data_IF_923391589381
#
_entry.id   IF_923391589381
#
_cell.length_a   1.000
_cell.length_b   1.000
_cell.length_c   1.000
_cell.angle_alpha   90.00
_cell.angle_beta   90.00
_cell.angle_gamma   90.00
#
_symmetry.space_group_name_H-M   'P 1'
#
loop_
_entity.id
_entity.type
_entity.pdbx_description
1 polymer ?
#
# COMPACT_ATOMS: atom_id res chain seq x y z
N UNK A 1 9.19 13.00 13.76
CA UNK A 1 9.39 11.86 13.96
C UNK A 1 9.14 10.73 12.72
N UNK A 2 9.85 10.33 12.32
CA UNK A 2 8.97 9.63 11.28
C UNK A 2 7.87 8.51 11.70
N UNK A 3 6.76 7.94 10.59
CA UNK A 3 5.72 7.16 10.72
C UNK A 3 5.25 7.29 9.59
N UNK A 4 4.59 6.06 9.91
CA UNK A 4 3.07 5.79 8.18
C UNK A 4 2.07 6.14 8.68
N UNK A 5 1.62 6.58 7.73
CA UNK A 5 -0.28 7.29 7.49
C UNK A 5 -1.02 6.08 6.84
N UNK A 6 -1.59 5.00 7.11
CA UNK A 6 -2.66 4.32 6.52
C UNK A 6 -3.43 4.94 6.02
N UNK A 7 -3.67 5.17 4.71
CA UNK A 7 -4.66 5.79 3.72
C UNK A 7 -6.35 5.22 4.30
N UNK A 8 -6.52 4.08 4.61
CA UNK A 8 -7.59 2.90 4.89
C UNK A 8 -8.25 3.32 6.70
N UNK A 9 -7.13 2.56 6.96
CA UNK A 9 -7.40 2.95 8.63
C UNK A 9 -7.29 4.36 9.11
N UNK A 10 -6.39 5.33 8.51
CA UNK A 10 -6.08 6.46 8.87
C UNK A 10 -5.39 6.60 10.13
N UNK A 11 -4.61 5.55 10.47
CA UNK A 11 -4.06 5.14 11.86
C UNK A 11 -2.27 6.04 11.59
N UNK A 12 -1.62 6.21 12.20
CA UNK A 12 -0.03 6.26 12.04
C UNK A 12 0.39 5.24 13.23
N UNK A 13 1.73 4.88 12.24
CA UNK A 13 2.17 3.55 12.07
C UNK A 13 3.37 3.16 12.30
N UNK A 14 4.25 2.57 13.36
CA UNK A 14 5.39 2.58 13.04
C UNK A 14 5.88 1.42 11.99
N UNK A 15 5.15 0.74 11.36
CA UNK A 15 5.34 -0.20 10.32
C UNK A 15 4.41 -0.01 9.31
N UNK A 16 4.80 -0.25 8.28
CA UNK A 16 4.62 -0.85 6.89
C UNK A 16 5.21 -1.65 6.32
N UNK A 17 4.82 -2.73 6.15
CA UNK A 17 5.25 -4.08 5.82
C UNK A 17 5.21 -4.55 3.75
N UNK A 18 6.26 -4.58 3.51
CA UNK A 18 6.72 -4.99 1.81
C UNK A 18 6.90 -7.21 1.64
N UNK A 19 6.08 -7.51 0.68
CA UNK A 19 6.29 -8.66 1.05
C UNK A 19 6.56 -9.29 -0.70
N UNK A 20 7.40 -9.72 -1.13
CA UNK A 20 7.53 -10.33 -2.34
C UNK A 20 6.74 -11.48 -2.56
N UNK A 21 5.68 -11.70 -3.63
CA UNK A 21 4.27 -12.56 -4.26
C UNK A 21 5.19 -13.23 -5.26
N UNK A 22 4.95 -14.64 -5.47
CA UNK A 22 4.81 -15.55 -6.52
C UNK A 22 3.33 -15.71 -6.97
N UNK A 23 3.32 -15.73 -8.31
CA UNK A 23 1.72 -16.08 -8.82
C UNK A 23 2.05 -17.26 -10.06
N UNK A 24 1.39 -17.98 -9.15
CA UNK A 24 1.78 -19.18 -10.94
C UNK A 24 -0.39 -19.32 -11.19
N UNK A 25 -0.25 -18.78 -12.31
CA UNK A 25 -1.54 -19.24 -12.97
C UNK A 25 -1.38 -19.97 -13.75
N UNK A 26 -1.85 -20.97 -13.68
CA UNK A 26 -2.55 -21.73 -14.57
C UNK A 26 -4.09 -22.57 -14.64
N UNK A 27 -4.46 -22.58 -16.08
CA UNK A 27 -5.88 -23.12 -16.70
C UNK A 27 -6.53 -24.52 -16.03
N UNK A 28 -7.22 -25.07 -15.70
CA UNK A 28 -7.61 -26.66 -15.09
C UNK A 28 -9.03 -27.06 -16.32
N UNK A 29 -9.06 -27.74 -17.51
CA UNK A 29 -10.00 -27.87 -18.34
C UNK A 29 -10.43 -29.59 -17.58
N UNK A 30 -12.01 -29.59 -17.48
CA UNK A 30 -12.55 -30.95 -17.16
C UNK A 30 -12.69 -31.53 -18.51
N UNK A 31 -13.18 -31.39 -19.65
CA UNK A 31 -14.02 -31.62 -20.58
C UNK A 31 -12.79 -31.76 -21.91
N UNK A 32 -11.67 -32.15 -21.76
CA UNK A 32 -10.94 -32.81 -23.04
C UNK A 32 -10.33 -33.92 -22.05
N UNK A 33 -10.16 -35.31 -23.32
CA UNK A 33 -9.69 -36.45 -23.40
C UNK A 33 -7.77 -35.80 -23.13
N UNK A 34 -7.51 -36.75 -22.09
CA UNK A 34 -6.02 -36.52 -20.95
C UNK A 34 -5.26 -36.83 -22.00
N UNK A 35 -5.14 -36.39 -23.44
CA UNK A 35 -4.09 -36.57 -24.38
C UNK A 35 -3.51 -35.40 -25.21
N UNK A 36 -4.22 -33.67 -24.78
CA UNK A 36 -3.71 -32.91 -25.27
C UNK A 36 -3.64 -31.54 -24.67
N UNK A 37 -2.34 -32.09 -23.78
CA UNK A 37 -1.65 -30.82 -23.34
C UNK A 37 -1.15 -29.41 -24.37
N UNK A 38 -2.49 -28.81 -24.63
CA UNK A 38 -2.14 -28.09 -25.15
C UNK A 38 -1.72 -26.80 -23.72
N UNK A 39 -0.37 -25.90 -24.10
CA UNK A 39 -0.06 -25.22 -23.40
C UNK A 39 -1.06 -23.86 -23.13
N UNK A 40 -2.12 -23.59 -22.38
CA UNK A 40 -2.62 -22.52 -22.37
C UNK A 40 -2.40 -21.69 -20.91
N UNK A 41 -1.25 -20.95 -21.00
CA UNK A 41 -1.68 -19.69 -20.23
C UNK A 41 -0.47 -20.33 -18.73
N UNK A 42 0.28 -20.84 -18.69
CA UNK A 42 0.93 -20.94 -17.78
C UNK A 42 1.96 -19.62 -17.38
N UNK A 43 1.68 -19.20 -16.18
CA UNK A 43 2.77 -17.56 -16.13
C UNK A 43 2.93 -17.95 -14.74
N UNK A 44 4.25 -17.30 -14.51
CA UNK A 44 5.26 -17.02 -13.37
C UNK A 44 5.05 -15.71 -13.57
N UNK A 45 4.63 -14.75 -12.21
CA UNK A 45 5.10 -13.24 -12.11
C UNK A 45 5.27 -12.89 -10.41
N UNK A 46 6.62 -12.78 -10.47
CA UNK A 46 6.85 -12.17 -9.10
C UNK A 46 6.05 -10.40 -8.94
N UNK A 47 5.60 -9.95 -8.05
CA UNK A 47 4.58 -8.56 -7.80
C UNK A 47 5.43 -8.29 -5.71
N UNK A 48 5.64 -7.49 -5.88
CA UNK A 48 5.75 -6.66 -4.51
C UNK A 48 4.66 -6.24 -3.82
N UNK A 49 3.99 -6.40 -2.72
CA UNK A 49 2.92 -6.29 -2.09
C UNK A 49 2.94 -5.68 -1.38
N UNK A 50 2.85 -4.18 -0.49
CA UNK A 50 2.58 -3.65 0.30
C UNK A 50 1.62 -3.50 1.09
N UNK A 51 1.74 -3.61 2.71
CA UNK A 51 0.62 -3.96 3.42
C UNK A 51 0.71 -2.88 4.45
N UNK A 52 -0.44 -2.36 5.13
CA UNK A 52 -0.41 -2.11 6.67
C UNK A 52 -0.63 -2.93 7.32
N UNK A 53 0.13 -2.79 8.75
CA UNK A 53 0.28 -4.06 9.25
C UNK A 53 -1.29 -3.75 10.62
N UNK A 54 -1.66 -2.77 10.57
CA UNK A 54 -3.23 -2.31 11.65
C UNK A 54 -4.31 -3.27 11.12
N UNK A 55 -4.60 -2.84 9.65
CA UNK A 55 -5.99 -2.92 8.69
C UNK A 55 -5.77 -4.33 7.98
N UNK A 56 -4.88 -4.24 7.36
CA UNK A 56 -4.39 -5.35 6.21
C UNK A 56 -4.61 -4.63 5.11
N UNK A 57 -4.91 -3.37 4.65
CA UNK A 57 -4.55 -2.35 3.71
C UNK A 57 -3.66 -2.84 2.31
N UNK A 58 -4.15 -3.36 1.25
CA UNK A 58 -2.83 -3.81 0.54
C UNK A 58 -2.91 -3.33 -1.02
N UNK A 59 -1.69 -2.94 -1.45
CA UNK A 59 -1.20 -2.25 -2.36
C UNK A 59 -0.22 -2.88 -3.39
N UNK A 60 -0.19 -2.71 -4.46
CA UNK A 60 0.32 -3.47 -5.74
C UNK A 60 1.34 -1.89 -6.24
N UNK A 61 0.53 -0.89 -6.01
CA UNK A 61 0.81 0.32 -7.21
C UNK A 61 1.86 1.11 -6.08
N UNK A 62 2.10 1.00 -5.11
CA UNK A 62 2.51 1.80 -3.90
C UNK A 62 3.66 1.10 -3.06
N UNK A 63 5.03 1.89 -3.18
CA UNK A 63 5.98 1.44 -1.57
C UNK A 63 5.23 1.63 -0.37
N UNK A 64 5.89 0.72 0.89
CA UNK A 64 6.08 0.86 2.09
C UNK A 64 6.04 2.65 1.82
N UNK A 65 7.39 3.14 1.78
CA UNK A 65 8.09 4.36 2.29
C UNK A 65 7.26 6.02 1.05
N UNK A 66 6.20 5.03 0.26
CA UNK A 66 5.34 5.87 -0.06
C UNK A 66 4.41 6.50 0.54
N UNK A 67 4.03 5.93 1.99
CA UNK A 67 3.04 6.31 2.97
C UNK A 67 3.54 7.02 4.00
N UNK A 68 5.11 6.92 4.12
CA UNK A 68 6.10 7.92 5.24
C UNK A 68 5.41 9.05 5.38
N UNK A 69 5.26 9.97 6.76
CA UNK A 69 4.80 10.96 6.97
C UNK A 69 5.93 11.83 8.48
N UNK A 70 6.47 12.67 8.31
CA UNK A 70 6.55 13.39 9.52
C UNK A 70 5.59 13.82 10.44
N UNK A 71 5.94 13.49 11.69
CA UNK A 71 4.66 13.42 12.65
C UNK A 71 5.59 14.76 13.88
N UNK A 72 5.30 15.53 14.54
CA UNK A 72 5.76 16.77 15.24
C UNK A 72 4.48 16.53 16.33
N UNK A 73 4.57 15.91 17.71
CA UNK A 73 3.47 15.87 18.77
C UNK A 73 3.41 17.10 19.12
N UNK A 74 4.46 17.62 19.30
CA UNK A 74 4.78 18.99 20.64
C UNK A 74 3.64 20.17 19.66
N UNK A 75 3.99 20.08 18.19
CA UNK A 75 3.09 21.37 17.89
C UNK A 75 1.79 20.66 17.02
N UNK A 76 1.49 19.24 17.19
CA UNK A 76 0.14 18.62 16.44
C UNK A 76 0.69 19.12 15.01
N UNK A 77 1.68 18.61 14.27
CA UNK A 77 1.19 18.77 13.17
C UNK A 77 2.18 17.78 12.13
N UNK A 78 1.85 17.34 10.62
CA UNK A 78 2.04 16.13 10.14
C UNK A 78 2.24 16.24 8.80
N UNK A 79 3.80 16.39 8.44
CA UNK A 79 4.00 16.65 6.90
C UNK A 79 4.27 15.54 6.04
N UNK A 80 3.81 15.29 5.06
CA UNK A 80 3.98 14.50 3.94
C UNK A 80 5.22 14.23 3.28
N UNK A 81 5.83 12.99 3.39
CA UNK A 81 7.12 12.47 3.28
C UNK A 81 7.83 11.85 1.99
N UNK A 82 6.29 10.74 1.76
CA UNK A 82 5.85 10.03 0.68
C UNK A 82 5.65 10.19 -0.40
N UNK A 83 5.64 10.00 -1.28
CA UNK A 83 5.10 10.09 -2.98
C UNK A 83 3.08 10.36 -3.10
N UNK A 84 2.78 9.32 -2.02
CA UNK A 84 1.06 8.98 -2.06
C UNK A 84 0.87 10.16 -1.48
N UNK A 85 1.39 10.48 -0.09
CA UNK A 85 0.71 11.90 0.16
C UNK A 85 1.26 13.18 -0.22
N UNK A 86 2.58 13.09 -0.23
CA UNK A 86 2.90 14.75 -1.02
C UNK A 86 2.53 15.32 -2.05
N UNK A 87 2.71 14.20 -3.08
CA UNK A 87 2.74 14.17 -4.48
C UNK A 87 0.62 14.25 -4.88
N UNK A 88 0.49 12.47 -4.68
CA UNK A 88 -0.54 11.73 -5.54
C UNK A 88 -1.79 12.39 -4.73
N UNK A 89 -2.05 12.31 -3.57
CA UNK A 89 -3.41 12.43 -2.34
C UNK A 89 -3.56 13.44 -2.01
N UNK A 90 -2.29 14.66 -1.70
CA UNK A 90 -2.72 15.82 -1.09
C UNK A 90 -3.84 16.40 -0.68
N UNK A 91 -5.09 16.29 -1.21
CA UNK A 91 -6.33 17.04 -1.21
C UNK A 91 -7.07 15.68 0.19
N UNK A 92 -6.89 14.53 -0.05
CA UNK A 92 -6.87 13.61 1.01
C UNK A 92 -6.44 13.61 2.07
N UNK A 93 -5.25 13.89 1.63
CA UNK A 93 -3.86 13.69 2.93
C UNK A 93 -4.51 15.22 4.13
N UNK A 94 -4.73 16.12 3.49
CA UNK A 94 -5.63 17.33 4.46
C UNK A 94 -6.38 16.73 5.47
N UNK A 95 -7.75 16.15 4.65
CA UNK A 95 -8.49 16.04 5.37
C UNK A 95 -8.11 14.98 6.23
N UNK A 96 -7.32 13.74 6.09
CA UNK A 96 -7.31 12.56 6.96
C UNK A 96 -6.25 13.08 8.16
N UNK A 97 -5.65 14.01 7.50
CA UNK A 97 -4.72 14.19 9.41
C UNK A 97 -5.73 15.57 9.85
N UNK A 98 -6.39 16.50 9.51
CA UNK A 98 -7.64 17.20 10.22
C UNK A 98 -8.22 15.95 10.79
N UNK A 99 -8.69 14.75 10.43
CA UNK A 99 -9.60 14.16 10.96
C UNK A 99 -8.66 13.18 12.31
N UNK A 100 -7.90 13.23 12.24
CA UNK A 100 -6.87 12.53 12.80
C UNK A 100 -6.38 13.54 14.36
N UNK A 101 -6.89 14.61 14.45
CA UNK A 101 -6.46 15.64 15.18
C UNK A 101 -5.14 16.10 15.47
N UNK A 102 -4.85 16.58 14.02
CA UNK A 102 -3.26 17.29 13.79
C UNK A 102 -3.83 18.19 12.77
N UNK A 103 -2.46 19.11 12.68
CA UNK A 103 -2.48 20.30 11.28
C UNK A 103 -1.78 19.52 10.03
N UNK A 104 -2.21 19.69 9.18
CA UNK A 104 -1.62 19.11 8.22
C UNK A 104 -0.17 20.53 7.67
N UNK A 105 0.75 20.46 7.29
CA UNK A 105 1.96 21.56 7.14
C UNK A 105 2.59 20.90 5.48
N UNK A 106 1.61 21.25 4.58
CA UNK A 106 1.89 21.02 3.31
C UNK A 106 2.96 22.07 2.75
N UNK A 107 3.82 21.61 2.02
CA UNK A 107 4.49 22.99 0.73
C UNK A 107 4.17 22.65 -0.46
#
# INVERSE_FOLDING_TARGET
MMKFLCPECKKLTDTFEEEWRESVYYTVNTDVDYKQKNNWGDGDGEHKLTFCSNCNFQTREWKAEDFLVEVNERKKTIEPYGDYWAIFNKDEFEEVVKEIGYEPLIE
#
